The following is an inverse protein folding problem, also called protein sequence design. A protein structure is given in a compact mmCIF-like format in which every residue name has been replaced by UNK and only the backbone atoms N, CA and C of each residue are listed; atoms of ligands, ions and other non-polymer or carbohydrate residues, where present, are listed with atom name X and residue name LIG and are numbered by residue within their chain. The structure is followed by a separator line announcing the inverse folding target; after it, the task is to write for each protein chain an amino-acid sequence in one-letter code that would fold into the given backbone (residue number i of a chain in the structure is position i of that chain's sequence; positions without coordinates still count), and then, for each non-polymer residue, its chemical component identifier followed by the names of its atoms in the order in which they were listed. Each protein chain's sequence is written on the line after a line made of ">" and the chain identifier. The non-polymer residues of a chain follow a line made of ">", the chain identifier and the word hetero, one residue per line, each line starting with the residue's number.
data_IF_053540929554
#
_entry.id   IF_053540929554
#
_cell.length_a   1.000
_cell.length_b   1.000
_cell.length_c   1.000
_cell.angle_alpha   90.00
_cell.angle_beta   90.00
_cell.angle_gamma   90.00
#
_symmetry.space_group_name_H-M   'P 1'
#
loop_
_entity.id
_entity.type
_entity.pdbx_description
1 polymer ?
#
# COMPACT_ATOMS: atom_id res chain seq x y z
N UNK A 1 -2.18 -0.22 -12.66
CA UNK A 1 -2.85 -1.24 -13.07
C UNK A 1 -3.98 -0.79 -12.54
N UNK A 2 -4.69 -1.54 -13.65
CA UNK A 2 -6.15 -1.37 -14.08
C UNK A 2 -6.87 -2.97 -13.76
N UNK A 3 -7.14 -3.23 -12.55
CA UNK A 3 -8.47 -4.31 -12.20
C UNK A 3 -9.67 -4.66 -12.73
N UNK A 4 -10.67 -5.50 -11.93
CA UNK A 4 -12.26 -5.33 -12.10
C UNK A 4 -12.76 -4.70 -11.11
N UNK A 5 -11.77 -4.51 -9.79
CA UNK A 5 -12.01 -3.77 -8.74
C UNK A 5 -11.52 -2.89 -8.09
N UNK A 6 -9.93 -2.91 -8.65
CA UNK A 6 -9.19 -1.87 -8.30
C UNK A 6 -8.35 -0.99 -9.61
N UNK A 7 -8.01 0.27 -8.94
CA UNK A 7 -6.90 0.79 -10.36
C UNK A 7 -6.07 1.32 -8.83
N UNK A 8 -4.48 0.75 -9.66
CA UNK A 8 -3.22 1.41 -8.82
C UNK A 8 -2.54 2.26 -9.59
N UNK A 9 -2.72 3.33 -8.83
CA UNK A 9 -1.61 4.35 -9.20
C UNK A 9 -0.26 5.09 -8.56
N UNK A 10 0.46 5.25 -8.45
CA UNK A 10 1.62 5.68 -8.54
C UNK A 10 1.41 7.01 -7.21
N UNK A 11 1.50 6.50 -5.77
CA UNK A 11 1.19 7.56 -4.47
C UNK A 11 1.93 8.33 -4.48
N UNK A 12 1.00 10.03 -4.64
CA UNK A 12 1.95 11.41 -4.90
C UNK A 12 0.97 12.18 -4.16
N UNK A 13 1.35 13.20 -3.77
CA UNK A 13 0.79 14.19 -2.65
C UNK A 13 -0.40 14.78 -3.18
N UNK A 14 -0.81 14.35 -4.70
CA UNK A 14 -2.30 15.02 -4.97
C UNK A 14 -3.08 14.25 -4.32
N UNK A 15 -3.00 13.09 -4.18
CA UNK A 15 -3.68 12.00 -3.34
C UNK A 15 -3.77 12.58 -1.68
N UNK A 16 -3.18 13.07 -1.16
CA UNK A 16 -3.25 13.35 0.27
C UNK A 16 -4.29 13.55 1.37
N UNK A 17 -5.34 14.29 1.13
CA UNK A 17 -6.30 14.79 1.51
C UNK A 17 -7.24 12.79 1.75
N UNK A 18 -7.60 12.31 0.80
CA UNK A 18 -8.23 10.82 0.54
C UNK A 18 -7.11 9.88 0.98
N UNK A 19 -6.10 9.55 1.02
CA UNK A 19 -5.39 8.84 1.81
C UNK A 19 -5.03 8.86 3.12
N UNK A 20 -5.14 9.82 3.80
CA UNK A 20 -4.97 10.35 5.48
C UNK A 20 -6.29 9.93 5.93
N UNK A 21 -7.64 10.11 5.16
CA UNK A 21 -8.86 9.73 5.67
C UNK A 21 -8.58 8.18 5.50
N UNK A 22 -8.48 7.54 4.72
CA UNK A 22 -8.27 6.21 4.65
C UNK A 22 -6.95 5.52 5.57
N UNK A 23 -6.38 6.28 5.30
CA UNK A 23 -5.64 5.66 6.38
C UNK A 23 -5.70 5.62 8.05
N UNK A 24 -5.87 7.10 8.51
CA UNK A 24 -6.64 7.12 9.77
C UNK A 24 -7.98 6.09 10.05
N UNK A 25 -8.61 5.70 8.92
CA UNK A 25 -9.83 4.90 9.85
C UNK A 25 -9.32 3.63 9.48
N UNK A 26 -7.96 3.56 9.66
CA UNK A 26 -7.57 1.85 9.42
C UNK A 26 -6.29 2.18 10.05
N UNK A 27 -6.33 2.95 11.37
CA UNK A 27 -5.03 2.88 12.69
C UNK A 27 -5.00 1.00 12.96
N UNK A 28 -6.21 0.70 13.46
CA UNK A 28 -5.91 -0.39 14.10
C UNK A 28 -5.55 -1.85 13.03
N UNK A 29 -5.95 -2.01 12.17
CA UNK A 29 -6.04 -2.55 11.23
C UNK A 29 -4.30 -2.46 10.41
N UNK A 30 -3.60 -1.44 10.41
CA UNK A 30 -2.55 -1.08 10.04
C UNK A 30 -1.79 -1.16 11.12
N UNK A 31 -2.22 -0.76 12.44
CA UNK A 31 -0.79 -1.30 13.47
C UNK A 31 -0.95 -2.64 13.76
N UNK A 32 -1.61 -3.62 13.00
CA UNK A 32 -1.04 -5.17 13.11
C UNK A 32 -0.72 -5.74 12.06
N UNK A 33 -0.64 -4.84 11.04
CA UNK A 33 -0.11 -5.01 9.68
C UNK A 33 1.63 -4.92 9.47
N UNK A 34 1.65 -3.76 9.90
CA UNK A 34 2.91 -2.98 10.36
C UNK A 34 3.99 -3.45 10.89
N UNK A 35 3.91 -4.48 11.43
CA UNK A 35 5.01 -4.85 12.71
C UNK A 35 5.05 -4.24 14.04
N UNK A 36 3.46 -3.93 14.52
CA UNK A 36 3.67 -2.87 15.48
C UNK A 36 3.92 -1.72 16.11
N UNK A 37 4.56 -1.22 14.54
CA UNK A 37 4.70 0.44 14.60
C UNK A 37 3.73 1.18 15.13
N UNK A 38 4.35 2.29 15.44
CA UNK A 38 3.26 3.08 16.08
C UNK A 38 2.74 3.95 14.59
N UNK A 39 3.42 4.44 13.86
CA UNK A 39 2.70 4.68 12.12
C UNK A 39 1.00 3.88 12.18
N UNK A 40 -0.34 4.43 11.89
CA UNK A 40 -0.31 5.82 11.38
C UNK A 40 -1.04 6.68 12.93
N UNK A 41 -0.76 6.07 14.38
CA UNK A 41 -1.52 6.65 15.32
C UNK A 41 -1.14 8.02 15.64
N UNK A 42 -1.95 8.57 15.85
CA UNK A 42 -2.12 10.16 15.86
C UNK A 42 -1.15 11.14 15.15
N UNK A 43 -1.52 10.23 13.62
CA UNK A 43 -0.59 11.12 13.01
C UNK A 43 -1.41 12.45 12.08
N UNK A 44 -0.92 13.29 11.96
CA UNK A 44 -1.54 14.62 11.35
C UNK A 44 -1.46 14.75 9.42
N UNK A 45 -2.17 15.72 9.37
CA UNK A 45 -2.40 15.75 7.71
C UNK A 45 -0.98 16.06 6.98
N UNK A 46 -0.23 17.23 7.92
CA UNK A 46 1.18 17.12 7.42
C UNK A 46 1.93 16.45 7.62
N UNK A 47 1.89 15.61 8.43
CA UNK A 47 2.91 14.32 8.66
C UNK A 47 2.60 13.42 7.77
N UNK A 48 1.14 12.83 6.96
CA UNK A 48 0.93 12.25 6.21
C UNK A 48 1.46 13.28 4.75
N UNK A 49 1.18 14.67 4.58
CA UNK A 49 1.57 15.27 3.58
C UNK A 49 3.15 15.06 3.42
N UNK A 50 3.87 15.02 4.56
CA UNK A 50 5.75 14.32 4.07
C UNK A 50 5.85 13.33 3.89
N UNK A 51 4.64 12.17 4.28
CA UNK A 51 5.50 10.76 3.80
C UNK A 51 4.86 10.56 2.38
N UNK A 52 3.81 11.26 1.83
CA UNK A 52 3.34 11.00 0.58
C UNK A 52 4.77 11.83 -0.55
N UNK A 53 4.72 12.48 -0.30
CA UNK A 53 6.24 13.43 -0.56
C UNK A 53 7.25 12.63 -0.96
N UNK A 54 7.57 12.22 0.82
CA UNK A 54 8.98 10.99 0.50
C UNK A 54 8.50 9.60 -0.59
N UNK A 55 7.70 9.45 -0.57
CA UNK A 55 6.80 8.14 -1.18
C UNK A 55 7.52 8.32 -2.81
N UNK A 56 6.80 9.52 -3.18
CA UNK A 56 7.03 10.26 -4.67
C UNK A 56 8.37 10.58 -5.32
N UNK A 57 9.30 10.84 -4.19
CA UNK A 57 10.57 11.04 -4.04
C UNK A 57 11.30 9.86 -4.29
N UNK A 58 11.12 9.29 -3.53
CA UNK A 58 11.23 7.34 -3.84
C UNK A 58 11.13 6.70 -4.78
N UNK A 59 9.54 7.40 -5.37
CA UNK A 59 8.93 6.45 -6.74
C UNK A 59 10.05 6.73 -8.14
N UNK A 60 10.22 8.23 -8.11
CA UNK A 60 11.13 8.70 -8.78
C UNK A 60 12.49 8.47 -9.21
N UNK A 61 12.96 8.09 -8.11
CA UNK A 61 14.59 7.16 -7.83
C UNK A 61 14.43 6.19 -7.73
N UNK A 62 13.45 5.56 -8.06
CA UNK A 62 13.73 3.99 -8.13
C UNK A 62 14.02 3.05 -7.03
N UNK A 63 13.99 3.75 -5.87
CA UNK A 63 14.52 3.37 -4.54
C UNK A 63 13.45 2.37 -3.75
N UNK A 64 11.81 2.95 -3.99
CA UNK A 64 11.41 2.20 -3.22
C UNK A 64 9.88 2.68 -4.09
N UNK A 65 8.66 1.97 -4.26
CA UNK A 65 7.55 2.08 -5.21
C UNK A 65 6.39 2.38 -3.85
N UNK A 66 5.59 2.98 -3.75
CA UNK A 66 4.27 3.41 -3.10
C UNK A 66 2.61 3.60 -4.00
N UNK A 67 1.98 2.77 -4.67
CA UNK A 67 0.68 2.97 -4.90
C UNK A 67 -0.44 3.07 -4.20
N UNK A 68 -1.44 3.82 -4.47
CA UNK A 68 -2.59 4.02 -4.02
C UNK A 68 -3.60 3.29 -4.94
N UNK A 69 -4.42 2.60 -4.18
CA UNK A 69 -5.36 1.59 -4.51
C UNK A 69 -6.85 2.19 -4.22
N UNK A 70 -7.05 2.82 -5.77
CA UNK A 70 -8.61 3.55 -5.70
C UNK A 70 -9.94 2.12 -5.91
N UNK A 71 -11.20 3.01 -5.73
CA UNK A 71 -12.20 2.08 -5.93
C UNK A 71 -12.36 1.89 -7.62
N UNK A 72 -12.81 0.79 -8.41
CA UNK A 72 -13.27 1.00 -9.77
C UNK A 72 -14.60 1.64 -9.73
N UNK A 73 -14.86 1.49 -9.19
CA UNK A 73 -16.51 2.37 -8.86
C UNK A 73 -16.61 3.47 -8.64
N UNK A 74 -15.51 4.32 -7.72
CA UNK A 74 -15.25 5.24 -7.40
C UNK A 74 -14.21 5.60 -7.52
N UNK A 75 -13.59 6.38 -8.12
CA UNK A 75 -12.34 6.52 -9.10
C UNK A 75 -11.32 7.49 -7.60
N UNK A 76 -12.28 8.27 -6.63
CA UNK A 76 -11.79 9.16 -6.62
C UNK A 76 -11.73 8.42 -4.80
N UNK A 77 -12.31 7.47 -4.79
CA UNK A 77 -12.06 7.06 -3.16
C UNK A 77 -10.85 6.04 -3.21
N UNK A 78 -9.95 6.37 -2.45
CA UNK A 78 -8.64 6.07 -1.98
C UNK A 78 -9.42 4.58 -1.07
N UNK A 79 -8.76 3.29 -1.48
CA UNK A 79 -9.40 2.55 -0.41
C UNK A 79 -8.07 1.75 0.51
N UNK A 80 -7.26 1.75 0.07
CA UNK A 80 -6.04 1.08 0.31
C UNK A 80 -4.41 1.65 -0.38
N UNK A 81 -3.10 0.77 0.26
CA UNK A 81 -2.27 0.97 -0.66
C UNK A 81 -1.40 -0.49 -0.58
N UNK A 82 -0.59 -0.41 -1.64
CA UNK A 82 0.79 -0.98 -1.96
C UNK A 82 2.22 -0.41 -1.90
N UNK A 83 2.75 -1.24 -1.09
CA UNK A 83 4.46 -0.76 -1.09
C UNK A 83 5.39 -1.94 -1.63
N UNK A 84 6.32 -0.90 -2.06
CA UNK A 84 7.47 -2.17 -2.26
C UNK A 84 8.27 -1.86 -1.90
N UNK A 85 9.45 -2.24 -0.77
CA UNK A 85 10.68 -1.95 -0.61
C UNK A 85 11.82 -2.53 -0.37
N UNK A 86 13.39 -2.18 -0.83
CA UNK A 86 14.38 -2.88 -0.38
C UNK A 86 14.18 -4.20 0.62
N UNK A 87 14.36 -5.34 0.50
CA UNK A 87 14.60 -6.44 2.13
C UNK A 87 15.62 -6.08 2.31
N UNK A 88 15.69 -6.15 4.07
CA UNK A 88 16.66 -6.17 4.84
C UNK A 88 16.97 -7.64 4.88
N UNK A 89 16.20 -8.49 5.06
CA UNK A 89 16.44 -10.21 5.08
C UNK A 89 16.95 -10.52 3.70
N UNK A 90 18.32 -11.09 3.65
CA UNK A 90 18.76 -12.01 2.52
C UNK A 90 18.43 -12.59 1.94
N UNK A 91 17.26 -13.76 2.41
CA UNK A 91 16.63 -14.59 1.80
C UNK A 91 15.84 -13.82 0.59
N UNK A 92 15.51 -12.47 0.48
CA UNK A 92 14.49 -12.00 -0.34
C UNK A 92 15.11 -10.67 -1.03
N UNK A 93 14.48 -10.01 -1.97
CA UNK A 93 14.94 -9.47 -3.02
C UNK A 93 14.26 -8.19 -2.27
N UNK A 94 12.86 -8.14 -2.27
CA UNK A 94 11.78 -7.05 -1.37
C UNK A 94 11.01 -7.48 -0.65
N UNK A 95 10.57 -6.48 -0.13
CA UNK A 95 9.11 -6.20 0.49
C UNK A 95 8.03 -5.71 0.13
N UNK A 96 7.15 -6.35 0.34
CA UNK A 96 5.67 -6.00 -0.35
C UNK A 96 4.75 -6.16 1.01
N UNK A 97 4.25 -4.95 1.11
CA UNK A 97 2.89 -4.51 1.75
C UNK A 97 1.84 -3.98 0.76
N UNK A 98 0.38 -4.46 1.90
CA UNK A 98 -0.44 -4.04 1.10
C UNK A 98 -1.74 -4.28 2.18
N UNK A 99 -2.64 -3.14 2.04
CA UNK A 99 -3.82 -3.35 2.92
C UNK A 99 -5.15 -2.26 2.19
N UNK A 100 -6.24 -3.05 2.99
CA UNK A 100 -7.45 -1.92 2.78
C UNK A 100 -7.74 -1.57 3.41
N UNK A 101 -8.68 -0.16 3.29
CA UNK A 101 -9.48 0.63 4.39
C UNK A 101 -10.21 -0.16 5.70
N UNK A 102 -9.74 -0.13 6.94
CA UNK A 102 -10.66 -0.66 8.00
C UNK A 102 -12.33 -1.30 7.75
N UNK A 103 -12.70 -0.26 7.36
CA UNK A 103 -14.01 -0.49 7.16
C UNK A 103 -14.97 -1.36 5.42
N UNK A 104 -13.86 -1.70 4.79
CA UNK A 104 -14.12 -2.12 4.10
C UNK A 104 -13.28 -4.07 4.34
N UNK A 105 -12.98 -4.50 5.37
CA UNK A 105 -11.92 -5.37 5.58
C UNK A 105 -13.20 -7.00 5.36
N UNK A 106 -14.24 -6.68 5.81
CA UNK A 106 -15.44 -7.73 5.83
C UNK A 106 -15.91 -7.86 4.43
N UNK A 107 -15.68 -7.09 2.86
CA UNK A 107 -16.29 -7.24 1.45
C UNK A 107 -15.26 -8.69 1.14
N UNK A 108 -13.91 -8.56 1.64
CA UNK A 108 -13.45 -9.78 0.85
C UNK A 108 -12.31 -8.76 0.01
N UNK A 109 -12.06 -7.96 -0.12
CA UNK A 109 -11.23 -6.90 -1.22
C UNK A 109 -9.86 -7.06 -0.94
N UNK A 110 -9.22 -7.04 0.72
CA UNK A 110 -8.04 -7.26 0.93
C UNK A 110 -7.54 -8.16 0.36
N UNK A 111 -7.91 -9.62 0.52
CA UNK A 111 -7.88 -10.61 -0.04
C UNK A 111 -7.68 -10.81 -1.62
N UNK A 112 -9.09 -10.04 -2.04
CA UNK A 112 -8.16 -10.17 -3.94
C UNK A 112 -7.40 -9.23 -4.15
N UNK A 113 -6.91 -8.02 -3.45
CA UNK A 113 -6.11 -7.06 -3.42
C UNK A 113 -4.55 -7.56 -3.67
N UNK A 114 -4.38 -8.98 -2.66
CA UNK A 114 -3.14 -9.53 -2.27
C UNK A 114 -3.13 -10.54 -3.17
N UNK A 115 -4.13 -11.33 -4.02
CA UNK A 115 -3.78 -11.81 -5.14
C UNK A 115 -3.29 -11.06 -6.24
N UNK A 116 -4.21 -10.45 -6.32
CA UNK A 116 -3.46 -9.50 -7.58
C UNK A 116 -2.70 -8.65 -7.50
N UNK A 117 -2.08 -8.41 -6.35
CA UNK A 117 -0.64 -7.41 -6.37
C UNK A 117 0.40 -8.47 -6.36
N UNK A 118 0.14 -9.51 -5.87
CA UNK A 118 1.30 -10.95 -6.23
C UNK A 118 1.39 -11.55 -7.35
N UNK A 119 0.51 -11.27 -8.17
CA UNK A 119 0.69 -12.31 -9.16
C UNK A 119 1.20 -10.95 -10.29
N UNK A 120 0.94 -9.90 -10.19
CA UNK A 120 1.73 -8.78 -10.85
C UNK A 120 2.61 -8.59 -10.45
N UNK A 121 3.09 -9.04 -9.17
CA UNK A 121 4.81 -8.39 -9.29
C UNK A 121 5.73 -10.23 -9.27
N UNK A 122 4.81 -11.19 -9.66
CA UNK A 122 5.62 -12.12 -10.43
C UNK A 122 5.88 -11.67 -11.95
N UNK A 123 5.12 -11.51 -12.58
CA UNK A 123 4.61 -11.34 -14.24
C UNK A 123 5.04 -10.01 -14.61
N UNK A 124 5.21 -9.05 -13.80
CA UNK A 124 5.58 -7.73 -14.44
C UNK A 124 7.03 -6.91 -14.01
N UNK A 125 7.61 -7.50 -13.04
CA UNK A 125 8.52 -6.68 -12.12
C UNK A 125 10.00 -7.55 -12.04
N UNK A 126 10.59 -7.59 -12.12
CA UNK A 126 11.90 -8.23 -12.33
C UNK A 126 12.34 -9.12 -11.07
N UNK A 127 12.42 -8.93 -9.77
CA UNK A 127 12.49 -9.21 -8.86
C UNK A 127 11.92 -11.29 -8.48
N UNK A 128 13.16 -11.45 -7.79
CA UNK A 128 13.34 -12.83 -7.29
C UNK A 128 12.22 -13.40 -6.23
N UNK A 129 13.21 -13.38 -5.10
CA UNK A 129 11.89 -13.93 -3.64
C UNK A 129 11.39 -12.34 -3.13
N UNK A 130 10.49 -12.33 -2.91
CA UNK A 130 9.23 -11.24 -2.45
C UNK A 130 8.86 -11.95 -0.82
N UNK A 131 8.88 -11.17 -0.17
CA UNK A 131 8.52 -11.43 0.95
C UNK A 131 7.59 -10.63 1.13
N UNK A 132 6.50 -10.94 2.16
CA UNK A 132 5.00 -10.46 2.57
C UNK A 132 4.92 -10.57 3.82
N UNK A 133 5.85 -9.43 4.31
CA UNK A 133 5.43 -9.43 6.17
C UNK A 133 4.22 -9.58 6.93
N UNK A 134 3.94 -10.25 7.56
CA UNK A 134 2.69 -11.30 8.18
C UNK A 134 1.69 -10.89 7.46
N UNK A 135 1.50 -11.81 6.22
CA UNK A 135 0.97 -12.78 5.14
C UNK A 135 0.96 -14.04 5.46
N UNK A 136 0.16 -14.36 5.03
CA UNK A 136 0.12 -15.94 5.61
C UNK A 136 0.04 -16.71 3.90
N UNK A 137 0.86 -16.87 3.01
CA UNK A 137 1.43 -16.55 2.01
C UNK A 137 2.28 -17.69 1.69
#
# INVERSE_FOLDING_TARGET
>A
MITKNFILRPLTIKYVDKDYEAVMKSVDHLYKLMDDSEWPKEMTLNENLADLGWHEVEFYLRHSFAYTVLSKKEENDVIGCCYIYPSDNPQYEVQAYYWIRQDLLDSGLEDELGKTFREWLEKSWPFGKIEFPRRDI
#
